data_IF_545673378477
#
_entry.id   IF_545673378477
#
_cell.length_a   1.000
_cell.length_b   1.000
_cell.length_c   1.000
_cell.angle_alpha   90.00
_cell.angle_beta   90.00
_cell.angle_gamma   90.00
#
_symmetry.space_group_name_H-M   'P 1'
#
loop_
_entity.id
_entity.type
_entity.pdbx_description
1 polymer ?
#
# COMPACT_ATOMS: atom_id res chain seq x y z
N UNK A 1 0.03 -13.31 0.02
CA UNK A 1 0.45 -12.43 -1.45
C UNK A 1 0.91 -11.31 -1.20
N UNK A 2 1.47 -10.90 -2.09
CA UNK A 2 3.21 -10.04 -1.84
C UNK A 2 2.78 -8.94 -2.67
N UNK A 3 2.55 -7.69 -1.66
CA UNK A 3 1.52 -6.73 -2.76
C UNK A 3 2.85 -5.43 -2.62
N UNK A 4 3.14 -4.46 -3.60
CA UNK A 4 3.65 -2.72 -3.57
C UNK A 4 2.29 -2.04 -3.73
N UNK A 5 1.91 -1.24 -2.67
CA UNK A 5 1.09 0.11 -3.60
C UNK A 5 1.45 0.81 -3.69
N UNK A 6 1.43 1.91 -4.17
CA UNK A 6 2.32 3.07 -4.41
C UNK A 6 0.92 4.52 -4.44
N UNK A 7 1.23 5.22 -3.27
CA UNK A 7 0.44 6.42 -2.95
C UNK A 7 1.01 7.82 -3.25
N UNK A 8 -0.26 9.20 -3.78
CA UNK A 8 0.28 9.98 -3.58
C UNK A 8 0.22 10.81 -2.06
N UNK A 9 1.46 11.34 -1.94
CA UNK A 9 1.69 12.08 -0.55
C UNK A 9 2.00 10.88 0.38
N UNK A 10 2.83 11.75 1.75
CA UNK A 10 3.31 10.63 2.84
C UNK A 10 2.32 10.47 4.24
N UNK A 11 2.47 9.66 4.51
CA UNK A 11 1.44 9.09 5.66
C UNK A 11 2.44 9.09 7.02
N UNK A 12 0.80 8.54 7.75
CA UNK A 12 1.59 7.87 8.98
C UNK A 12 1.42 6.58 9.36
N UNK A 13 2.81 5.99 9.59
CA UNK A 13 2.46 4.73 9.76
C UNK A 13 1.64 3.69 10.38
N UNK A 14 1.06 4.47 11.30
CA UNK A 14 -0.47 3.99 12.24
C UNK A 14 -1.66 3.58 11.58
N UNK A 15 -1.27 3.86 10.22
CA UNK A 15 -2.13 4.18 9.46
C UNK A 15 -2.72 2.63 8.29
N UNK A 16 -1.35 2.19 8.31
CA UNK A 16 -1.46 0.64 7.52
C UNK A 16 -0.34 -0.41 8.28
N UNK A 17 -1.04 -0.44 9.20
CA UNK A 17 -0.35 -1.64 10.05
C UNK A 17 -0.49 -3.26 9.42
N UNK A 18 1.29 -3.43 10.01
CA UNK A 18 1.75 -4.74 9.04
C UNK A 18 2.52 -4.57 7.40
N UNK A 19 2.19 -3.30 6.93
CA UNK A 19 3.07 -2.82 5.93
C UNK A 19 4.36 -2.18 6.27
N UNK A 20 5.17 -2.70 5.24
CA UNK A 20 6.50 -2.21 5.22
C UNK A 20 6.42 -0.16 4.34
N UNK A 21 6.52 0.82 4.99
CA UNK A 21 6.13 1.84 4.88
C UNK A 21 7.70 2.85 4.09
N UNK A 22 7.82 3.16 2.58
CA UNK A 22 8.79 3.55 2.63
C UNK A 22 8.34 4.74 1.86
N UNK A 23 9.18 5.85 2.40
CA UNK A 23 8.91 7.48 1.22
C UNK A 23 10.05 7.42 0.34
N UNK A 24 9.05 7.69 -1.19
CA UNK A 24 9.59 7.62 -2.12
C UNK A 24 9.84 9.25 -2.72
N UNK A 25 10.49 9.88 -3.79
CA UNK A 25 10.93 10.73 -4.32
C UNK A 25 9.56 11.45 -4.71
N UNK A 26 9.32 12.71 -4.76
CA UNK A 26 8.52 13.41 -5.71
C UNK A 26 6.77 13.04 -4.75
N UNK A 27 7.18 13.15 -3.43
CA UNK A 27 6.29 12.81 -2.50
C UNK A 27 5.12 12.01 -2.70
N UNK A 28 5.60 10.58 -3.06
CA UNK A 28 4.82 9.63 -2.78
C UNK A 28 5.21 8.54 -2.14
N UNK A 29 4.54 7.60 -1.38
CA UNK A 29 5.01 6.90 -0.56
C UNK A 29 4.59 4.91 -0.96
N UNK A 30 5.48 4.23 -0.85
CA UNK A 30 5.25 2.55 -0.77
C UNK A 30 4.74 1.80 -0.12
N UNK A 31 3.78 1.09 0.15
CA UNK A 31 3.35 0.44 0.73
C UNK A 31 3.47 -1.33 0.15
N UNK A 32 4.64 -1.89 1.16
CA UNK A 32 4.37 -3.44 0.86
C UNK A 32 4.36 -4.55 1.90
N UNK A 33 3.49 -5.00 1.45
CA UNK A 33 3.52 -6.00 2.93
C UNK A 33 2.33 -7.44 1.88
N UNK A 34 2.17 -8.08 3.15
CA UNK A 34 1.58 -9.34 2.48
C UNK A 34 0.20 -8.80 2.75
N UNK A 35 -0.99 -9.35 1.76
CA UNK A 35 -2.38 -10.21 1.79
C UNK A 35 -2.63 -11.33 2.01
N UNK A 36 -3.64 -11.86 3.08
CA UNK A 36 -3.97 -13.01 2.88
C UNK A 36 -4.87 -13.42 1.64
N UNK A 37 -5.96 -12.26 1.19
CA UNK A 37 -6.62 -13.20 -0.13
C UNK A 37 -6.80 -11.29 -0.84
N UNK A 38 -7.25 -11.48 -1.83
CA UNK A 38 -8.19 -10.62 -2.58
C UNK A 38 -9.03 -9.59 -1.93
N UNK A 39 -9.62 -10.18 -1.29
CA UNK A 39 -10.36 -9.43 -0.05
C UNK A 39 -9.54 -8.54 0.54
N UNK A 40 -8.61 -8.55 1.04
CA UNK A 40 -7.64 -7.89 2.21
C UNK A 40 -7.24 -6.89 1.33
N UNK A 41 -6.95 -7.27 0.01
CA UNK A 41 -6.44 -5.97 -0.87
C UNK A 41 -7.29 -5.09 -1.20
N UNK A 42 -8.66 -5.11 -1.51
CA UNK A 42 -9.75 -4.08 -1.65
C UNK A 42 -9.99 -3.85 -0.32
N UNK A 43 -9.85 -3.97 0.87
CA UNK A 43 -9.92 -3.51 1.99
C UNK A 43 -9.03 -2.57 2.33
N UNK A 44 -7.68 -2.50 1.67
CA UNK A 44 -6.55 -1.44 1.60
C UNK A 44 -7.23 -0.55 0.79
N UNK A 45 -7.18 -0.88 -0.71
CA UNK A 45 -7.54 0.33 -1.68
C UNK A 45 -8.79 0.72 -1.30
N UNK A 46 -9.87 0.37 -0.64
CA UNK A 46 -10.83 1.18 0.12
C UNK A 46 -10.50 2.10 1.05
N UNK A 47 -9.58 1.78 1.92
CA UNK A 47 -9.21 2.60 3.17
C UNK A 47 -7.94 4.05 2.81
N UNK A 48 -7.69 3.68 1.48
CA UNK A 48 -6.93 4.53 0.70
C UNK A 48 -7.79 5.79 0.16
N UNK A 49 -8.49 5.46 -0.30
CA UNK A 49 -9.78 5.90 -1.04
C UNK A 49 -10.83 6.90 0.35
N UNK A 50 -11.01 6.32 1.63
CA UNK A 50 -11.58 7.26 2.31
C UNK A 50 -10.97 8.00 3.38
N UNK A 51 -9.47 7.98 3.02
CA UNK A 51 -8.45 8.63 3.31
C UNK A 51 -8.59 9.97 2.08
N UNK A 52 -8.88 9.76 1.25
CA UNK A 52 -8.77 11.08 -0.13
C UNK A 52 -6.95 10.92 -0.52
N UNK A 53 -6.35 9.54 -0.48
CA UNK A 53 -4.96 9.51 -0.69
C UNK A 53 -5.14 9.04 -2.50
N UNK A 54 -4.23 9.65 -3.09
CA UNK A 54 -4.27 9.11 -4.21
C UNK A 54 -3.57 7.73 -4.88
N UNK A 55 -4.01 7.23 -5.51
CA UNK A 55 -3.48 5.59 -5.54
C UNK A 55 -2.79 5.98 -6.91
N UNK A 56 -1.51 5.47 -7.05
CA UNK A 56 -0.43 5.78 -8.30
C UNK A 56 -0.48 4.35 -8.76
N UNK A 57 0.15 3.12 -7.96
CA UNK A 57 0.11 1.97 -8.93
C UNK A 57 -0.23 0.83 -7.43
N UNK A 58 -0.77 -0.50 -8.14
CA UNK A 58 -0.62 -1.39 -7.36
C UNK A 58 -0.51 -2.64 -8.15
N UNK A 59 0.47 -3.61 -7.18
CA UNK A 59 1.67 -4.34 -7.92
C UNK A 59 1.50 -5.60 -7.41
N UNK A 60 1.35 -6.70 -7.61
CA UNK A 60 1.94 -7.65 -7.24
C UNK A 60 3.10 -8.01 -7.47
N UNK A 61 3.79 -8.27 -6.37
CA UNK A 61 4.99 -8.69 -6.04
C UNK A 61 4.85 -10.56 -5.93
N UNK A 62 6.21 -11.06 -6.62
CA UNK A 62 6.42 -12.48 -6.57
C UNK A 62 7.20 -12.08 -5.01
N UNK A 63 6.96 -13.38 -4.12
CA UNK A 63 7.92 -13.65 -3.11
C UNK A 63 8.49 -14.93 -3.35
N UNK A 64 10.22 -14.07 -2.97
CA UNK A 64 11.37 -15.29 -2.91
C UNK A 64 10.93 -16.22 -2.00
N UNK A 65 10.85 -17.64 -2.51
CA UNK A 65 10.74 -18.61 -1.67
C UNK A 65 11.93 -18.76 -0.59
#
# INVERSE_FOLDING_TARGET
MFYEIVIGGYIQKTWFEGFTITKLPNFTTALRGHLVDQAALYGVLRKINDLGLDLISVNRLEEEA
#
